data_IF_423908044469
#
_entry.id   IF_423908044469
#
_cell.length_a   1.000
_cell.length_b   1.000
_cell.length_c   1.000
_cell.angle_alpha   90.00
_cell.angle_beta   90.00
_cell.angle_gamma   90.00
#
_symmetry.space_group_name_H-M   'P 1'
#
loop_
_entity.id
_entity.type
_entity.pdbx_description
1 polymer ?
#
# COMPACT_ATOMS: atom_id res chain seq x y z
N UNK A 1 -18.05 16.60 2.16
CA UNK A 1 -17.04 16.68 3.15
C UNK A 1 -15.45 16.65 2.02
N UNK A 2 -14.74 17.43 2.87
CA UNK A 2 -12.88 17.52 2.47
C UNK A 2 -12.47 16.40 3.10
N UNK A 3 -11.28 15.93 2.26
CA UNK A 3 -10.23 15.10 3.08
C UNK A 3 -9.25 15.79 2.94
N UNK A 4 -8.10 15.29 4.22
CA UNK A 4 -7.37 15.69 4.03
C UNK A 4 -6.35 15.33 4.58
N UNK A 5 -4.80 15.22 4.96
CA UNK A 5 -3.52 14.44 5.19
C UNK A 5 -3.00 15.57 5.79
N UNK A 6 -2.64 15.99 7.13
CA UNK A 6 -1.97 16.93 7.89
C UNK A 6 -0.98 16.09 9.49
N UNK A 7 0.03 16.32 9.61
CA UNK A 7 0.76 16.11 10.56
C UNK A 7 0.54 17.16 11.99
N UNK A 8 -0.01 15.78 12.83
CA UNK A 8 -0.69 16.27 14.40
C UNK A 8 0.48 15.70 15.39
N UNK A 9 0.38 16.83 16.39
CA UNK A 9 0.99 16.78 17.89
C UNK A 9 0.30 16.27 18.66
N UNK A 10 0.29 15.56 19.22
CA UNK A 10 -0.46 14.72 20.88
C UNK A 10 0.55 14.40 21.86
N UNK A 11 0.82 14.94 22.63
CA UNK A 11 1.97 15.54 23.68
C UNK A 11 3.34 15.29 22.84
N UNK A 12 4.69 14.52 23.35
CA UNK A 12 5.52 13.94 22.25
C UNK A 12 5.47 13.45 21.52
N UNK A 13 4.54 13.21 21.06
CA UNK A 13 4.37 11.84 19.37
C UNK A 13 3.61 13.09 18.86
N UNK A 14 4.57 12.88 17.16
CA UNK A 14 3.93 13.15 16.04
C UNK A 14 3.21 12.02 15.48
N UNK A 15 2.04 12.27 14.47
CA UNK A 15 1.13 11.14 14.00
C UNK A 15 0.77 12.08 13.06
N UNK A 16 0.77 11.47 11.38
CA UNK A 16 0.47 11.66 9.88
C UNK A 16 -1.05 11.42 10.22
N UNK A 17 -2.09 12.51 10.06
CA UNK A 17 -3.24 11.70 10.01
C UNK A 17 -4.06 12.17 8.91
N UNK A 18 -5.28 11.60 8.74
CA UNK A 18 -5.80 11.61 7.81
C UNK A 18 -7.42 11.99 8.14
N UNK A 19 -7.56 13.35 7.66
CA UNK A 19 -9.00 14.30 8.49
C UNK A 19 -9.96 14.50 7.42
N UNK A 20 -11.50 14.11 8.10
CA UNK A 20 -12.48 14.53 7.00
C UNK A 20 -13.36 15.65 7.91
N UNK A 21 -13.63 16.24 7.40
CA UNK A 21 -14.13 18.44 7.39
C UNK A 21 -15.58 18.40 6.81
N UNK A 22 -16.36 19.08 7.49
CA UNK A 22 -17.34 18.85 6.97
C UNK A 22 -17.25 20.70 6.65
N UNK A 23 -17.94 21.23 5.38
CA UNK A 23 -18.28 22.67 4.76
C UNK A 23 -17.87 23.41 5.61
N UNK A 24 -18.49 23.25 7.11
CA UNK A 24 -18.37 24.63 7.94
C UNK A 24 -16.84 24.70 8.95
N UNK A 25 -15.80 23.33 8.83
CA UNK A 25 -14.93 23.22 9.25
C UNK A 25 -14.80 21.88 10.23
N UNK A 26 -16.39 21.57 10.42
CA UNK A 26 -16.19 20.73 12.10
C UNK A 26 -15.49 19.41 11.25
N UNK A 27 -14.53 18.82 12.37
CA UNK A 27 -13.67 17.79 11.85
C UNK A 27 -14.71 16.39 12.25
N UNK A 28 -15.12 15.38 10.91
CA UNK A 28 -15.94 14.64 11.38
C UNK A 28 -15.29 13.08 11.65
N UNK A 29 -14.12 13.05 11.06
CA UNK A 29 -13.42 12.20 11.41
C UNK A 29 -11.55 11.79 11.09
N UNK A 30 -11.11 11.48 12.05
CA UNK A 30 -9.75 11.37 11.79
C UNK A 30 -9.23 9.97 12.07
N UNK A 31 -8.22 9.61 11.30
CA UNK A 31 -7.37 8.29 11.70
C UNK A 31 -6.00 9.02 11.49
N UNK A 32 -5.04 8.07 12.45
CA UNK A 32 -3.75 8.15 12.29
C UNK A 32 -3.10 6.86 11.40
N UNK A 33 -2.13 7.68 10.30
CA UNK A 33 -1.41 6.69 9.76
C UNK A 33 -0.75 5.21 10.42
N UNK A 34 -1.27 4.15 9.68
CA UNK A 34 -0.17 3.06 10.08
C UNK A 34 0.84 2.39 9.51
N UNK A 35 0.50 2.64 8.28
CA UNK A 35 1.81 2.11 7.18
C UNK A 35 2.69 3.16 7.23
N UNK A 36 3.67 3.11 7.78
CA UNK A 36 4.67 4.36 8.11
C UNK A 36 5.69 3.68 6.89
N UNK A 37 6.44 5.25 6.37
CA UNK A 37 7.71 5.23 5.57
C UNK A 37 8.91 4.31 5.98
N UNK A 38 9.62 3.49 5.73
CA UNK A 38 10.94 3.02 6.49
C UNK A 38 11.69 4.00 6.76
N UNK A 39 12.49 4.60 7.61
CA UNK A 39 13.64 5.57 7.44
C UNK A 39 13.11 6.88 7.35
N UNK A 40 11.99 7.30 6.73
CA UNK A 40 11.45 8.46 6.10
C UNK A 40 10.52 8.91 7.26
N UNK A 41 10.15 8.27 7.93
CA UNK A 41 8.86 8.47 9.12
C UNK A 41 9.09 7.76 10.10
N UNK A 42 9.43 6.76 10.28
CA UNK A 42 10.09 6.03 11.46
C UNK A 42 10.97 4.94 11.18
N UNK A 43 11.88 4.56 12.28
CA UNK A 43 13.58 3.59 12.20
C UNK A 43 12.77 2.18 12.34
N UNK A 44 13.19 1.45 11.33
CA UNK A 44 12.68 -0.15 11.47
C UNK A 44 14.00 -0.69 12.39
N UNK A 45 13.24 -1.50 13.29
CA UNK A 45 13.49 -1.54 14.12
C UNK A 45 15.14 -2.57 14.48
N UNK A 46 15.12 -3.05 12.74
CA UNK A 46 16.23 -4.12 12.68
C UNK A 46 17.14 -3.14 12.55
N UNK A 47 17.28 -2.27 11.88
CA UNK A 47 17.96 -0.79 11.43
C UNK A 47 18.75 -0.63 12.89
N UNK A 48 18.04 0.02 13.93
CA UNK A 48 18.24 0.29 14.94
C UNK A 48 19.39 -0.99 15.81
N UNK A 49 18.75 -2.39 15.49
CA UNK A 49 19.82 -3.03 16.28
C UNK A 49 21.11 -3.64 15.65
N UNK A 50 20.92 -3.40 14.16
CA UNK A 50 22.09 -3.04 13.31
C UNK A 50 23.22 -1.53 13.89
N UNK A 51 22.26 -0.77 13.35
CA UNK A 51 23.42 0.31 13.97
C UNK A 51 23.75 0.37 15.48
N UNK A 52 23.26 -0.21 16.19
CA UNK A 52 23.69 -0.65 17.77
C UNK A 52 24.76 -1.58 18.02
N UNK A 53 24.68 -2.45 17.53
CA UNK A 53 25.97 -3.43 16.80
C UNK A 53 26.95 -2.69 16.38
N UNK A 54 27.54 -1.91 15.36
CA UNK A 54 28.47 -1.48 14.97
C UNK A 54 28.97 -0.28 15.32
N UNK A 55 28.38 0.20 16.63
CA UNK A 55 28.96 1.35 17.42
C UNK A 55 28.50 2.37 17.26
N UNK A 56 27.29 2.72 16.55
CA UNK A 56 26.97 3.59 15.82
C UNK A 56 25.19 3.77 16.44
N UNK A 57 25.13 3.49 17.58
CA UNK A 57 23.56 3.71 18.28
C UNK A 57 23.27 5.30 17.74
N UNK A 58 24.23 6.37 18.23
CA UNK A 58 23.33 7.86 18.07
C UNK A 58 23.09 7.81 17.34
N UNK A 59 23.05 7.48 15.91
CA UNK A 59 22.49 7.83 14.55
C UNK A 59 21.08 7.27 14.43
N UNK A 60 20.72 6.45 15.27
CA UNK A 60 19.33 5.77 15.50
C UNK A 60 18.82 5.92 16.60
N UNK A 61 19.38 6.91 17.68
CA UNK A 61 19.00 8.00 18.86
C UNK A 61 17.36 8.42 19.21
N UNK A 62 16.36 7.84 18.98
CA UNK A 62 14.96 8.27 19.17
C UNK A 62 14.93 10.33 19.52
N UNK A 63 15.97 10.12 20.24
CA UNK A 63 16.31 11.57 20.89
C UNK A 63 16.78 12.76 19.80
N UNK A 64 17.62 11.63 18.77
CA UNK A 64 18.27 13.08 18.05
C UNK A 64 16.86 12.88 16.69
N UNK A 65 16.08 12.45 16.25
CA UNK A 65 14.93 12.23 15.25
C UNK A 65 14.25 13.30 14.93
N UNK A 66 14.40 14.42 14.41
CA UNK A 66 13.53 15.82 14.66
C UNK A 66 12.31 15.43 14.17
N UNK A 67 11.96 14.26 13.06
CA UNK A 67 11.31 13.89 12.05
C UNK A 67 10.49 12.66 12.43
N UNK A 68 11.08 12.31 13.83
CA UNK A 68 10.03 10.61 14.09
C UNK A 68 8.49 11.15 13.79
N UNK A 69 7.62 10.11 13.48
CA UNK A 69 6.14 9.83 13.03
C UNK A 69 5.89 8.30 14.28
N UNK A 70 5.02 8.95 14.83
CA UNK A 70 4.42 7.92 15.64
C UNK A 70 3.44 6.87 14.84
N UNK A 71 3.50 5.21 14.75
CA UNK A 71 2.77 4.74 14.23
C UNK A 71 0.96 5.12 14.60
N UNK A 72 -0.32 4.80 13.42
CA UNK A 72 -1.33 4.82 14.40
C UNK A 72 -1.57 2.62 15.09
N UNK A 73 -2.69 3.85 16.19
CA UNK A 73 -2.76 2.32 17.12
C UNK A 73 -3.96 1.68 16.91
N UNK A 74 -4.95 2.18 16.07
CA UNK A 74 -6.00 1.75 15.56
C UNK A 74 -6.07 1.28 14.12
N UNK A 75 -6.75 0.61 13.79
CA UNK A 75 -6.91 0.32 12.51
C UNK A 75 -7.81 1.42 11.75
N UNK A 76 -7.46 1.60 10.38
CA UNK A 76 -8.37 2.29 9.64
C UNK A 76 -9.66 1.85 9.42
N UNK A 77 -10.78 2.89 9.67
CA UNK A 77 -12.48 2.48 9.62
C UNK A 77 -13.01 3.30 8.50
N UNK A 78 -14.15 2.72 7.90
CA UNK A 78 -15.12 3.69 6.74
C UNK A 78 -15.53 4.50 7.03
N UNK A 79 -15.05 5.89 6.98
CA UNK A 79 -16.50 7.03 7.57
C UNK A 79 -17.82 6.78 6.25
N UNK A 80 -18.56 7.24 6.78
CA UNK A 80 -20.15 6.80 6.83
C UNK A 80 -20.27 8.49 6.02
N UNK A 81 -20.81 8.76 4.80
CA UNK A 81 -20.98 10.09 4.13
C UNK A 81 -22.44 9.57 3.28
N UNK A 82 -23.62 9.99 4.00
CA UNK A 82 -25.49 9.70 3.37
C UNK A 82 -24.83 8.17 3.53
N UNK A 83 -25.55 7.83 2.11
CA UNK A 83 -25.46 5.73 1.80
C UNK A 83 -24.22 5.56 1.12
N UNK A 84 -22.61 6.54 1.34
CA UNK A 84 -21.76 5.68 1.11
C UNK A 84 -20.61 6.03 1.95
N UNK A 85 -19.63 5.20 2.07
CA UNK A 85 -18.38 4.82 2.73
C UNK A 85 -17.53 4.75 2.17
N UNK A 86 -16.31 5.63 2.91
CA UNK A 86 -15.08 6.28 2.56
C UNK A 86 -14.24 5.49 2.83
N UNK A 87 -13.13 4.57 2.27
CA UNK A 87 -12.24 4.15 3.15
C UNK A 87 -11.13 4.99 2.81
N UNK A 88 -10.10 5.17 3.84
CA UNK A 88 -9.35 6.94 3.51
C UNK A 88 -7.80 5.74 3.67
N UNK A 89 -7.08 6.35 3.33
CA UNK A 89 -5.00 6.15 3.83
C UNK A 89 -4.46 7.08 3.28
N UNK A 90 -3.27 7.36 3.89
CA UNK A 90 -2.38 8.27 3.28
C UNK A 90 -1.24 8.23 3.25
N UNK A 91 -0.54 8.38 1.67
CA UNK A 91 0.58 8.48 1.21
C UNK A 91 0.70 7.02 0.91
N UNK A 92 2.72 6.36 1.77
CA UNK A 92 2.51 5.15 1.51
C UNK A 92 1.17 3.96 2.14
N UNK A 93 0.40 4.65 2.74
CA UNK A 93 -0.95 3.54 2.69
C UNK A 93 -1.35 2.72 1.94
N UNK A 94 -1.01 3.77 0.31
CA UNK A 94 -1.15 3.19 -0.88
C UNK A 94 -0.89 1.74 -1.42
N UNK A 95 0.57 1.65 -1.24
CA UNK A 95 1.36 0.58 -1.36
C UNK A 95 0.86 -1.02 -0.39
N UNK A 96 -0.11 -0.76 0.49
CA UNK A 96 -0.59 -1.82 1.19
C UNK A 96 -1.97 -2.52 1.04
N UNK A 97 -2.08 -3.66 -0.13
CA UNK A 97 -3.06 -4.19 0.09
C UNK A 97 -3.92 -4.60 1.26
N UNK A 98 -3.51 -4.99 2.18
CA UNK A 98 -4.18 -5.29 3.35
C UNK A 98 -4.95 -4.30 4.09
N UNK A 99 -4.63 -3.27 4.05
CA UNK A 99 -4.95 -1.62 4.61
C UNK A 99 -6.22 -1.60 3.79
N UNK A 100 -6.53 -1.40 2.19
CA UNK A 100 -7.44 -1.34 1.38
C UNK A 100 -8.64 -2.72 1.63
N UNK A 101 -8.33 -3.73 1.22
CA UNK A 101 -8.47 -4.86 1.86
C UNK A 101 -9.63 -4.63 2.84
N UNK A 102 -8.73 -4.58 4.01
CA UNK A 102 -9.33 -4.42 5.20
C UNK A 102 -11.07 -3.18 5.12
N UNK A 103 -10.62 -2.10 4.85
CA UNK A 103 -11.80 -0.92 4.79
C UNK A 103 -12.72 -1.73 3.83
N UNK A 104 -12.67 -2.57 2.92
CA UNK A 104 -13.89 -2.84 2.18
C UNK A 104 -14.18 -3.85 2.60
N UNK A 105 -13.66 -4.45 3.54
CA UNK A 105 -13.80 -5.58 4.02
C UNK A 105 -15.24 -5.16 5.37
N UNK A 106 -14.84 -3.98 5.81
CA UNK A 106 -15.39 -3.24 6.34
C UNK A 106 -16.76 -2.31 6.02
N UNK A 107 -17.09 -2.43 4.57
CA UNK A 107 -17.98 -1.58 3.97
C UNK A 107 -17.68 -0.44 3.10
N UNK A 108 -16.58 0.24 2.84
CA UNK A 108 -15.86 0.51 2.18
C UNK A 108 -16.45 0.70 0.35
N UNK A 109 -17.38 1.99 -0.02
CA UNK A 109 -17.92 2.21 -1.27
C UNK A 109 -16.59 2.71 -2.07
N UNK A 110 -15.66 3.50 -1.32
CA UNK A 110 -14.77 4.36 -2.82
C UNK A 110 -13.37 4.02 -1.63
N UNK A 111 -12.08 3.60 -1.96
CA UNK A 111 -11.16 3.92 -1.61
C UNK A 111 -10.42 5.23 -1.85
N UNK A 112 -9.52 6.03 -0.91
CA UNK A 112 -8.82 7.43 -1.39
C UNK A 112 -7.70 7.27 -0.87
N UNK A 113 -6.89 8.19 -1.11
CA UNK A 113 -5.27 8.19 -0.84
C UNK A 113 -4.80 9.34 -0.93
N UNK A 114 -4.96 10.16 0.26
CA UNK A 114 -4.06 11.95 0.06
C UNK A 114 -2.71 11.78 0.62
N UNK A 115 -1.95 12.27 -0.26
CA UNK A 115 -0.05 12.26 -0.26
C UNK A 115 0.24 12.89 -0.83
N UNK A 116 1.64 13.26 -0.33
CA UNK A 116 2.56 14.28 -0.90
C UNK A 116 3.70 13.65 -1.13
N UNK A 117 3.86 13.45 -2.59
CA UNK A 117 5.06 12.50 -3.17
C UNK A 117 6.05 13.74 -4.07
N UNK A 118 5.70 15.01 -3.33
CA UNK A 118 7.44 15.92 -4.32
C UNK A 118 8.60 15.55 -3.77
N UNK A 119 8.81 14.37 -2.73
CA UNK A 119 10.35 14.27 -2.77
C UNK A 119 10.67 12.91 -3.83
N UNK A 120 9.33 12.52 -4.33
CA UNK A 120 9.62 11.10 -5.39
C UNK A 120 9.69 12.24 -6.96
N UNK A 121 9.15 13.66 -6.99
CA UNK A 121 8.58 14.27 -8.24
C UNK A 121 9.43 13.68 -9.54
N UNK A 122 10.56 13.15 -9.12
CA UNK A 122 11.41 13.00 -10.48
C UNK A 122 11.59 11.13 -10.30
N UNK A 123 10.97 10.60 -9.73
CA UNK A 123 11.13 8.81 -9.54
C UNK A 123 10.29 8.79 -10.65
N UNK A 124 10.27 8.45 -12.05
CA UNK A 124 9.02 7.89 -12.64
C UNK A 124 8.62 6.23 -12.69
N UNK A 125 10.00 5.63 -12.15
CA UNK A 125 9.26 4.26 -11.66
C UNK A 125 8.82 3.88 -10.36
N UNK A 126 9.00 4.60 -9.59
CA UNK A 126 8.15 4.79 -8.64
C UNK A 126 6.80 5.69 -8.53
N UNK A 127 6.13 6.65 -9.82
CA UNK A 127 5.02 6.94 -10.05
C UNK A 127 4.50 5.86 -10.54
N UNK A 128 4.93 5.16 -11.88
CA UNK A 128 4.51 4.02 -12.26
C UNK A 128 4.21 2.56 -11.42
N UNK A 129 5.17 2.60 -11.01
CA UNK A 129 4.62 1.46 -9.65
C UNK A 129 3.13 1.50 -8.52
N UNK A 130 3.72 2.63 -8.54
CA UNK A 130 2.43 3.38 -7.33
C UNK A 130 1.20 3.63 -7.80
N UNK A 131 1.22 3.73 -9.53
CA UNK A 131 -0.15 3.75 -9.91
C UNK A 131 -0.75 2.10 -10.39
N UNK A 132 -0.02 1.52 -11.05
CA UNK A 132 -0.17 0.08 -10.73
C UNK A 132 -0.54 -0.94 -9.51
N UNK A 133 -0.16 0.07 -8.03
CA UNK A 133 -0.59 -0.72 -7.09
C UNK A 133 -1.92 0.18 -6.81
N UNK A 134 -2.27 1.01 -6.98
CA UNK A 134 -3.63 1.93 -6.75
C UNK A 134 -4.34 1.19 -8.16
N UNK A 135 -4.32 0.71 -9.07
CA UNK A 135 -5.36 0.04 -10.33
C UNK A 135 -5.44 -1.19 -9.53
N UNK A 136 -4.35 -2.19 -9.22
CA UNK A 136 -4.49 -3.56 -7.98
C UNK A 136 -5.39 -2.96 -7.03
N UNK A 137 -5.60 -1.86 -5.82
CA UNK A 137 -6.05 -1.44 -5.03
C UNK A 137 -7.93 -1.88 -5.16
N UNK A 138 -8.06 -0.98 -6.58
CA UNK A 138 -9.52 -1.10 -7.28
C UNK A 138 -9.75 -2.01 -7.82
N UNK A 139 -8.66 -2.74 -8.81
CA UNK A 139 -9.58 -3.80 -9.79
C UNK A 139 -9.75 -5.15 -8.55
N UNK A 140 -8.87 -5.52 -7.29
CA UNK A 140 -8.92 -6.71 -6.55
C UNK A 140 -9.93 -6.16 -5.39
N UNK A 141 -10.45 -4.75 -4.85
CA UNK A 141 -11.84 -4.59 -4.69
C UNK A 141 -12.79 -4.41 -5.11
N UNK A 142 -12.77 -4.54 -6.35
CA UNK A 142 -14.22 -3.90 -6.98
C UNK A 142 -14.45 -2.51 -6.83
N UNK A 143 -13.52 -1.72 -6.32
CA UNK A 143 -13.82 -0.59 -5.65
C UNK A 143 -12.89 0.66 -6.69
N UNK A 144 -13.74 2.16 -6.70
CA UNK A 144 -12.97 3.11 -7.47
C UNK A 144 -11.88 3.58 -6.52
N UNK A 145 -11.19 4.39 -7.42
CA UNK A 145 -10.09 4.52 -6.22
C UNK A 145 -9.87 5.85 -6.67
N UNK A 146 -9.60 6.89 -5.81
CA UNK A 146 -9.52 8.14 -5.41
C UNK A 146 -7.89 8.95 -5.60
N UNK A 147 -6.67 9.11 -5.97
CA UNK A 147 -5.90 9.99 -5.54
C UNK A 147 -5.68 11.34 -5.45
N UNK A 148 -5.58 12.30 -4.38
CA UNK A 148 -5.28 13.49 -4.70
C UNK A 148 -3.64 13.57 -4.05
N UNK A 149 -2.80 14.32 -4.19
CA UNK A 149 -1.62 14.27 -4.02
C UNK A 149 -1.08 15.70 -4.76
N UNK A 150 0.21 16.25 -4.27
CA UNK A 150 1.41 16.97 -4.56
C UNK A 150 2.14 16.13 -5.07
N UNK A 151 3.26 16.86 -6.51
CA UNK A 151 4.34 16.50 -6.34
C UNK A 151 4.37 15.31 -7.38
N UNK A 152 3.25 14.54 -7.93
CA UNK A 152 2.70 13.41 -8.78
C UNK A 152 1.44 13.89 -9.46
N UNK A 153 1.04 12.42 -10.21
CA UNK A 153 -0.09 12.02 -10.56
C UNK A 153 -1.38 12.40 -9.30
N UNK A 154 -2.58 13.54 -9.97
CA UNK A 154 -4.03 13.19 -8.87
C UNK A 154 -4.78 12.19 -10.33
N UNK A 155 -5.44 11.53 -9.44
CA UNK A 155 -6.42 10.81 -10.60
C UNK A 155 -7.77 9.80 -9.62
N UNK A 156 -8.55 9.25 -10.59
CA UNK A 156 -9.33 7.97 -10.30
C UNK A 156 -9.39 7.41 -11.64
N UNK A 157 -9.51 6.13 -10.69
CA UNK A 157 -9.86 4.84 -11.10
C UNK A 157 -10.99 4.18 -10.99
N UNK A 158 -12.00 3.56 -12.33
CA UNK A 158 -13.15 3.08 -11.73
C UNK A 158 -12.43 1.74 -10.83
N UNK A 159 -13.64 0.76 -11.00
CA UNK A 159 -13.36 -0.52 -10.27
C UNK A 159 -13.19 -1.41 -11.30
N UNK A 160 -12.87 -1.70 -12.44
CA UNK A 160 -12.11 -2.19 -13.60
C UNK A 160 -10.58 -1.69 -13.64
N UNK A 161 -10.25 -0.50 -12.65
CA UNK A 161 -8.77 0.08 -12.99
C UNK A 161 -8.36 0.38 -14.42
N UNK A 162 -9.68 1.04 -14.92
CA UNK A 162 -9.66 2.62 -15.93
C UNK A 162 -9.08 3.65 -15.54
N UNK A 163 -8.70 4.40 -16.03
CA UNK A 163 -8.58 5.75 -16.24
C UNK A 163 -9.96 6.43 -16.36
N UNK A 164 -10.52 7.79 -15.38
CA UNK A 164 -11.59 7.67 -14.93
C UNK A 164 -10.84 9.53 -16.13
N UNK A 165 -10.06 10.02 -15.33
CA UNK A 165 -9.53 11.01 -15.20
C UNK A 165 -7.41 10.82 -14.58
N UNK A 166 -7.09 11.78 -15.18
CA UNK A 166 -5.65 11.90 -14.26
C UNK A 166 -5.21 12.87 -14.96
N UNK A 167 -4.84 13.76 -14.09
CA UNK A 167 -3.96 14.97 -14.02
C UNK A 167 -2.65 14.88 -14.71
N UNK A 168 -1.75 16.19 -15.21
CA UNK A 168 -0.65 16.46 -15.42
C UNK A 168 0.26 17.00 -14.43
N UNK A 169 1.73 15.94 -13.86
CA UNK A 169 2.48 15.99 -12.89
C UNK A 169 2.94 17.53 -12.64
N UNK A 170 3.05 18.07 -13.52
CA UNK A 170 3.88 19.51 -13.49
C UNK A 170 3.25 20.74 -13.23
N UNK A 171 1.87 20.75 -13.37
CA UNK A 171 0.92 21.61 -12.98
C UNK A 171 0.37 21.57 -12.19
N UNK A 172 -0.46 22.68 -11.37
CA UNK A 172 -1.50 22.64 -10.43
C UNK A 172 -2.81 22.74 -11.05
N UNK A 173 -3.57 21.09 -10.59
CA UNK A 173 -4.81 21.23 -11.62
C UNK A 173 -5.78 20.73 -10.77
N UNK A 174 -7.41 21.46 -10.69
CA UNK A 174 -8.36 20.73 -10.11
C UNK A 174 -9.05 19.48 -11.28
N UNK A 175 -8.77 18.27 -10.49
CA UNK A 175 -9.40 16.95 -11.61
C UNK A 175 -10.74 16.79 -10.50
N UNK A 176 -11.83 17.00 -11.70
CA UNK A 176 -13.19 16.21 -11.21
C UNK A 176 -13.64 15.13 -12.09
N UNK A 177 -14.49 14.34 -11.85
CA UNK A 177 -15.03 13.22 -11.99
C UNK A 177 -16.07 12.51 -11.73
N UNK A 178 -17.13 11.90 -12.06
CA UNK A 178 -18.06 11.03 -11.70
C UNK A 178 -17.61 9.88 -11.33
N UNK A 179 -17.95 8.82 -10.22
CA UNK A 179 -17.53 7.75 -9.67
C UNK A 179 -19.05 6.89 -9.75
N UNK A 180 -18.16 5.35 -10.44
CA UNK A 180 -19.93 4.42 -10.31
C UNK A 180 -19.28 3.31 -8.70
N UNK A 181 -20.01 3.29 -7.84
CA UNK A 181 -19.79 2.46 -6.84
C UNK A 181 -20.58 0.94 -6.81
N UNK A 182 -20.46 0.19 -5.90
CA UNK A 182 -21.00 -1.18 -5.55
C UNK A 182 -20.65 -1.70 -3.91
N UNK A 183 -21.52 -2.14 -3.50
CA UNK A 183 -21.24 -3.38 -2.33
C UNK A 183 -20.81 -4.50 -2.39
N UNK A 184 -20.49 -4.78 -3.62
CA UNK A 184 -20.19 -6.16 -3.75
C UNK A 184 -18.95 -6.46 -3.50
N UNK A 185 -18.58 -7.87 -2.86
CA UNK A 185 -17.17 -8.19 -2.39
C UNK A 185 -16.76 -9.20 -3.15
N UNK A 186 -15.26 -9.41 -3.66
CA UNK A 186 -14.68 -10.04 -4.27
C UNK A 186 -14.20 -11.08 -3.43
N UNK A 187 -13.44 -12.24 -4.69
CA UNK A 187 -12.38 -13.65 -3.70
C UNK A 187 -11.53 -12.77 -2.85
N UNK A 188 -11.07 -11.88 -3.84
CA UNK A 188 -9.93 -11.00 -3.06
C UNK A 188 -10.20 -10.36 -1.63
N UNK A 189 -11.53 -9.46 -1.66
CA UNK A 189 -11.56 -8.71 -0.11
C UNK A 189 -12.18 -9.72 0.70
N UNK A 190 -13.00 -11.12 0.46
CA UNK A 190 -12.93 -12.11 1.42
C UNK A 190 -11.92 -12.90 1.89
N UNK A 191 -10.78 -13.48 0.83
CA UNK A 191 -9.64 -14.42 1.01
C UNK A 191 -8.70 -13.98 1.43
N UNK A 192 -8.07 -12.76 0.82
CA UNK A 192 -6.98 -12.18 0.83
C UNK A 192 -5.96 -12.28 0.42
N UNK A 193 -4.63 -12.61 0.46
CA UNK A 193 -3.27 -13.14 0.27
C UNK A 193 -3.51 -14.85 0.45
N UNK A 194 -4.21 -15.00 1.57
CA UNK A 194 -4.53 -16.73 1.59
C UNK A 194 -4.29 -17.67 0.62
N UNK A 195 -4.99 -17.16 -0.44
CA UNK A 195 -4.98 -17.38 -1.91
C UNK A 195 -3.43 -18.25 -2.99
N UNK A 196 -2.58 -16.45 -2.39
CA UNK A 196 -1.54 -16.76 -2.55
C UNK A 196 -0.50 -17.99 -1.76
N UNK A 197 -0.70 -17.26 -0.35
CA UNK A 197 0.05 -18.36 0.02
C UNK A 197 -0.20 -20.08 0.27
N UNK A 198 -1.19 -20.26 -0.28
CA UNK A 198 -1.79 -21.84 -0.61
C UNK A 198 -1.05 -22.16 -1.63
N UNK A 199 -1.56 -21.33 -2.45
CA UNK A 199 -0.88 -21.81 -3.85
C UNK A 199 0.63 -21.82 -3.91
N UNK A 200 1.44 -21.00 -3.37
CA UNK A 200 2.68 -21.38 -3.15
C UNK A 200 3.27 -22.83 -2.35
N UNK A 201 2.73 -23.07 -1.21
CA UNK A 201 2.50 -24.18 -0.84
C UNK A 201 2.53 -25.21 -1.26
N UNK A 202 0.83 -25.27 -2.31
CA UNK A 202 0.99 -26.16 -2.91
C UNK A 202 1.93 -26.25 -4.02
N UNK A 203 2.95 -25.67 -5.08
CA UNK A 203 3.89 -25.35 -5.41
C UNK A 203 5.08 -26.10 -5.11
N UNK A 204 5.59 -25.75 -3.86
CA UNK A 204 6.53 -26.15 -3.56
C UNK A 204 6.18 -28.07 -2.59
N UNK A 205 5.22 -28.17 -2.55
CA UNK A 205 5.20 -29.67 -2.34
C UNK A 205 5.67 -30.25 -3.52
N UNK A 206 4.70 -29.82 -4.79
CA UNK A 206 4.74 -30.36 -5.72
C UNK A 206 6.15 -30.48 -6.53
N UNK A 207 7.31 -29.52 -6.57
CA UNK A 207 8.51 -29.18 -6.03
C UNK A 207 9.33 -30.25 -5.71
N UNK A 208 9.35 -30.35 -4.73
CA UNK A 208 9.75 -31.20 -3.89
C UNK A 208 9.39 -32.51 -4.27
N UNK A 209 8.02 -33.23 -4.36
CA UNK A 209 7.96 -34.79 -4.75
C UNK A 209 8.49 -35.01 -6.20
N UNK A 210 8.27 -34.07 -7.22
CA UNK A 210 9.14 -34.45 -8.55
C UNK A 210 10.45 -34.54 -8.06
N UNK A 211 11.22 -33.25 -7.42
CA UNK A 211 12.73 -33.48 -6.57
C UNK A 211 13.13 -35.25 -6.56
N UNK A 212 12.35 -35.67 -5.52
CA UNK A 212 12.28 -36.98 -5.05
C UNK A 212 12.54 -38.08 -5.90
N UNK A 213 11.39 -37.91 -6.79
CA UNK A 213 11.35 -38.65 -7.98
C UNK A 213 12.26 -38.69 -9.50
N UNK A 214 13.27 -37.78 -8.93
CA UNK A 214 14.55 -38.02 -10.13
C UNK A 214 14.85 -39.31 -10.54
N UNK A 215 15.02 -39.81 -11.49
CA UNK A 215 15.38 -41.62 -11.18
C UNK A 215 17.16 -40.95 -11.03
N UNK A 216 17.71 -42.05 -10.50
CA UNK A 216 19.01 -42.26 -10.67
C UNK A 216 19.44 -41.86 -12.06
N UNK A 217 20.51 -41.22 -12.47
CA UNK A 217 21.13 -41.25 -13.81
C UNK A 217 21.39 -42.72 -14.25
N UNK A 218 21.39 -43.79 -14.84
CA UNK A 218 22.03 -44.34 -15.14
C UNK A 218 23.23 -44.25 -15.34
N UNK A 219 24.43 -44.25 -15.34
CA UNK A 219 26.01 -44.53 -16.24
C UNK A 219 25.65 -45.04 -17.54
N UNK A 220 26.04 -44.36 -18.41
CA UNK A 220 25.85 -44.17 -19.75
C UNK A 220 27.27 -45.39 -19.99
N UNK A 221 26.63 -46.46 -20.27
CA UNK A 221 27.47 -47.04 -20.29
C UNK A 221 28.16 -46.64 -22.00
N UNK A 222 29.41 -46.20 -21.98
CA UNK A 222 30.06 -46.22 -23.17
C UNK A 222 30.51 -47.46 -23.53
N UNK A 223 30.46 -47.96 -24.97
CA UNK A 223 30.48 -48.80 -25.65
C UNK A 223 32.21 -48.30 -26.06
N UNK A 224 32.90 -48.94 -25.60
CA UNK A 224 34.30 -48.92 -26.06
C UNK A 224 34.46 -49.50 -27.31
N UNK A 225 34.40 -48.67 -28.53
CA UNK A 225 35.07 -49.08 -30.02
C UNK A 225 36.53 -49.70 -29.84
N UNK A 226 36.36 -50.53 -30.40
CA UNK A 226 37.71 -51.44 -30.91
C UNK A 226 38.25 -50.79 -31.69
N UNK A 227 38.71 -49.91 -31.99
CA UNK A 227 39.41 -49.91 -33.43
C UNK A 227 40.49 -50.36 -33.87
N UNK A 228 40.33 -51.81 -35.16
CA UNK A 228 41.01 -52.08 -35.79
C UNK A 228 42.04 -51.79 -36.14
#
# INVERSE_FOLDING_TARGET
PVITSTQRSVGNKNFNTVTIYRPDGENMYQHNKQFLVPIGEAMPYAYIYLFKLIGQGKIVDPSSQVREVSKGDTSAAPFSVNSIKLGLQACSGAISPELYRDLVKNGANILTNSASLSIFANAQSYHNQAQQMARFMAVANARPFVQATDGSYSFVLDSNGNWIVKSRQDKMQLVIATIITNNQRTLYTLLGEWIVLVSLVIAIAQGIALWRTKPSLSPVKHKRYNIK
#
